data_IF_982509154066
#
_entry.id   IF_982509154066
#
_cell.length_a   1.000
_cell.length_b   1.000
_cell.length_c   1.000
_cell.angle_alpha   90.00
_cell.angle_beta   90.00
_cell.angle_gamma   90.00
#
_symmetry.space_group_name_H-M   'P 1'
#
loop_
_entity.id
_entity.type
_entity.pdbx_description
1 polymer ?
#
# COMPACT_ATOMS: atom_id res chain seq x y z
N UNK A 1 -29.86 58.21 -0.83
CA UNK A 1 -28.22 58.14 -0.35
C UNK A 1 -28.28 56.69 -0.29
N UNK A 2 -28.95 55.74 0.42
CA UNK A 2 -28.49 54.30 0.54
C UNK A 2 -27.65 53.51 -0.10
N UNK A 3 -28.29 53.81 -1.86
CA UNK A 3 -27.70 52.91 -2.77
C UNK A 3 -26.54 52.75 -3.26
N UNK A 4 -25.70 53.89 -3.22
CA UNK A 4 -24.44 54.35 -3.27
C UNK A 4 -23.39 54.18 -2.40
N UNK A 5 -23.70 53.73 -1.01
CA UNK A 5 -23.11 53.56 -0.23
C UNK A 5 -22.67 51.92 -0.26
N UNK A 6 -24.24 51.25 -0.08
CA UNK A 6 -23.85 49.42 -0.80
C UNK A 6 -23.21 49.20 -1.70
N UNK A 7 -23.18 50.05 -2.96
CA UNK A 7 -22.31 49.54 -3.80
C UNK A 7 -21.05 50.05 -3.69
N UNK A 8 -20.42 51.02 -2.92
CA UNK A 8 -19.19 51.23 -2.61
C UNK A 8 -18.74 49.71 -1.45
N UNK A 9 -19.52 49.29 -0.61
CA UNK A 9 -19.37 48.15 0.10
C UNK A 9 -18.76 46.72 -0.46
N UNK A 10 -19.51 46.89 -1.42
CA UNK A 10 -20.12 45.76 -2.07
C UNK A 10 -18.79 45.48 -3.18
N UNK A 11 -18.10 46.58 -3.93
CA UNK A 11 -16.97 46.62 -4.68
C UNK A 11 -15.77 46.18 -3.77
N UNK A 12 -15.80 46.98 -2.76
CA UNK A 12 -14.86 47.08 -1.81
C UNK A 12 -14.18 45.46 -1.10
N UNK A 13 -15.78 44.69 -0.65
CA UNK A 13 -15.72 43.17 -0.51
C UNK A 13 -15.11 42.62 -1.61
N UNK A 14 -15.99 42.50 -2.91
CA UNK A 14 -15.09 41.98 -3.96
C UNK A 14 -13.90 42.47 -4.33
N UNK A 15 -13.16 43.18 -4.43
CA UNK A 15 -11.81 43.48 -4.45
C UNK A 15 -10.99 42.50 -3.56
N UNK A 16 -11.29 42.92 -1.86
CA UNK A 16 -10.23 41.73 -0.99
C UNK A 16 -10.46 40.63 -1.57
N UNK A 17 -11.60 40.17 -1.41
CA UNK A 17 -11.41 38.44 -2.14
C UNK A 17 -10.33 37.98 -3.31
N UNK A 18 -10.68 39.00 -4.31
CA UNK A 18 -9.90 38.83 -5.60
C UNK A 18 -8.53 38.86 -5.27
N UNK A 19 -7.97 39.78 -4.35
CA UNK A 19 -6.83 39.87 -3.58
C UNK A 19 -6.32 38.67 -2.79
N UNK A 20 -7.01 38.02 -2.12
CA UNK A 20 -7.01 36.86 -0.90
C UNK A 20 -6.53 35.69 -2.24
N UNK A 21 -7.44 35.64 -3.14
CA UNK A 21 -7.05 34.45 -4.19
C UNK A 21 -6.03 34.78 -4.96
N UNK A 22 -5.37 35.71 -5.63
CA UNK A 22 -4.30 36.14 -6.00
C UNK A 22 -3.00 36.07 -5.04
N UNK A 23 -3.15 35.98 -3.92
CA UNK A 23 -2.09 35.65 -2.93
C UNK A 23 -2.11 34.44 -2.45
N UNK A 24 -3.08 33.63 -2.62
CA UNK A 24 -3.18 31.88 -2.33
C UNK A 24 -2.46 31.34 -3.66
N UNK A 25 -2.68 32.16 -4.70
CA UNK A 25 -2.66 31.09 -6.09
C UNK A 25 -0.86 31.96 -6.53
N UNK A 26 -0.41 32.77 -5.68
CA UNK A 26 1.34 33.04 -5.62
C UNK A 26 1.90 32.63 -4.54
N UNK A 27 1.48 32.03 -3.61
CA UNK A 27 1.79 31.36 -2.75
C UNK A 27 2.38 29.64 -2.93
N UNK A 28 1.12 29.50 -3.28
CA UNK A 28 1.71 27.94 -4.27
C UNK A 28 3.02 27.51 -5.13
N UNK A 29 3.21 28.49 -5.89
CA UNK A 29 3.85 28.84 -6.86
C UNK A 29 5.57 28.73 -6.54
N UNK A 30 5.77 29.45 -5.63
CA UNK A 30 7.23 29.05 -4.75
C UNK A 30 7.22 28.07 -3.76
N UNK A 31 6.56 27.38 -3.90
CA UNK A 31 6.92 26.07 -2.45
C UNK A 31 6.80 24.81 -3.57
N UNK A 32 6.73 24.96 -5.20
CA UNK A 32 7.15 23.81 -5.99
C UNK A 32 8.67 24.00 -6.70
N UNK A 33 9.24 25.55 -6.64
CA UNK A 33 10.32 25.57 -7.41
C UNK A 33 11.81 25.66 -6.20
N UNK A 34 11.62 24.77 -5.21
CA UNK A 34 12.77 24.89 -4.06
C UNK A 34 13.16 23.37 -3.76
N UNK A 35 13.20 22.33 -4.53
CA UNK A 35 13.13 21.05 -4.11
C UNK A 35 14.23 20.55 -4.65
N UNK A 36 15.31 20.95 -4.07
CA UNK A 36 16.50 20.51 -4.20
C UNK A 36 16.41 18.58 -5.06
N UNK A 37 16.49 18.69 -6.35
CA UNK A 37 16.24 17.39 -7.50
C UNK A 37 17.19 16.33 -6.74
N UNK A 38 18.41 16.52 -5.71
CA UNK A 38 18.82 15.58 -5.02
C UNK A 38 18.34 14.58 -4.15
N UNK A 39 17.31 15.81 -3.55
CA UNK A 39 16.46 14.77 -2.31
C UNK A 39 15.42 13.47 -2.65
N UNK A 40 14.85 14.36 -4.10
CA UNK A 40 13.71 13.17 -4.06
C UNK A 40 14.73 11.76 -5.31
N UNK A 41 15.70 12.60 -5.88
CA UNK A 41 16.68 10.81 -6.36
C UNK A 41 17.53 10.36 -5.40
N UNK A 42 17.48 10.81 -4.11
CA UNK A 42 18.23 10.41 -2.57
C UNK A 42 16.82 9.20 -2.13
N UNK A 43 15.54 9.69 -2.42
CA UNK A 43 14.52 8.81 -1.43
C UNK A 43 14.46 7.85 -3.07
N UNK A 44 13.95 8.26 -3.99
CA UNK A 44 13.61 6.90 -5.26
C UNK A 44 15.48 6.43 -5.15
N UNK A 45 16.39 6.49 -5.14
CA UNK A 45 17.60 5.42 -4.76
C UNK A 45 17.03 5.01 -3.46
N UNK A 46 16.82 4.93 -2.74
CA UNK A 46 16.84 4.11 -1.46
C UNK A 46 15.63 3.15 -1.69
N UNK A 47 14.03 3.84 -2.37
CA UNK A 47 13.28 2.99 -2.61
C UNK A 47 13.79 1.89 -3.30
N UNK A 48 14.78 1.96 -4.58
CA UNK A 48 15.37 1.12 -4.82
C UNK A 48 16.07 -0.01 -4.80
N UNK A 49 16.38 -0.07 -3.56
CA UNK A 49 16.98 -1.49 -2.71
C UNK A 49 15.53 -2.35 -2.17
N UNK A 50 14.84 -2.72 -2.90
CA UNK A 50 13.74 -3.48 -2.65
C UNK A 50 14.63 -5.13 -1.94
N UNK A 51 14.23 -4.78 -0.81
CA UNK A 51 14.84 -6.16 -0.33
C UNK A 51 14.06 -7.25 -0.55
N UNK A 52 14.18 -8.27 -1.46
CA UNK A 52 13.05 -9.70 -1.30
C UNK A 52 12.30 -9.82 -0.07
N UNK A 53 11.06 -9.13 0.30
CA UNK A 53 10.88 -9.54 1.40
C UNK A 53 9.67 -11.23 1.43
N UNK A 54 9.30 -11.10 0.08
CA UNK A 54 8.36 -12.51 -0.45
C UNK A 54 9.10 -13.28 -1.50
N UNK A 55 9.34 -14.63 -1.25
CA UNK A 55 9.23 -15.17 -2.71
C UNK A 55 7.76 -16.09 -2.43
N UNK A 56 7.81 -16.70 -3.90
CA UNK A 56 6.69 -17.30 -4.05
C UNK A 56 6.85 -18.84 -4.05
N UNK A 57 6.70 -19.53 -3.60
CA UNK A 57 6.87 -21.29 -3.28
C UNK A 57 7.55 -21.67 -4.95
N UNK A 58 8.86 -22.17 -4.87
CA UNK A 58 9.14 -22.78 -6.38
C UNK A 58 8.24 -24.15 -6.50
N UNK A 59 7.66 -24.61 -7.51
CA UNK A 59 6.85 -26.16 -7.61
C UNK A 59 7.79 -26.87 -7.87
N UNK A 60 8.24 -28.21 -7.39
CA UNK A 60 8.79 -28.97 -8.01
C UNK A 60 8.76 -29.47 -9.51
N UNK A 61 9.98 -29.64 -9.99
CA UNK A 61 9.45 -29.96 -11.60
C UNK A 61 8.68 -31.40 -11.67
N UNK A 62 9.18 -31.88 -10.74
CA UNK A 62 8.94 -33.35 -10.55
C UNK A 62 6.98 -33.91 -10.46
N UNK A 63 6.54 -32.52 -9.76
CA UNK A 63 5.48 -32.70 -9.91
C UNK A 63 4.42 -32.54 -10.88
N UNK A 64 3.90 -33.08 -11.36
CA UNK A 64 3.12 -33.17 -12.84
C UNK A 64 2.12 -32.95 -12.43
N UNK A 65 1.09 -33.23 -11.66
CA UNK A 65 -0.19 -33.34 -11.34
C UNK A 65 -0.75 -32.40 -10.87
N UNK A 66 -1.58 -31.53 -11.52
CA UNK A 66 -2.00 -29.97 -10.85
C UNK A 66 -2.81 -29.89 -9.48
N UNK A 67 -3.32 -31.10 -9.30
CA UNK A 67 -3.50 -31.20 -7.82
C UNK A 67 -2.92 -31.19 -6.58
N UNK A 68 -1.97 -32.19 -6.93
CA UNK A 68 -0.77 -32.29 -5.95
C UNK A 68 -0.06 -30.61 -6.22
N UNK A 69 -0.04 -29.89 -7.36
CA UNK A 69 1.26 -28.98 -6.92
C UNK A 69 0.39 -27.65 -6.31
N UNK A 70 -1.31 -27.61 -6.72
CA UNK A 70 -1.95 -26.95 -6.02
C UNK A 70 -2.07 -26.70 -4.64
N UNK A 71 -1.92 -28.13 -3.57
CA UNK A 71 -1.49 -28.69 -2.14
C UNK A 71 -0.56 -27.85 -2.22
N UNK A 72 0.64 -28.26 -2.77
CA UNK A 72 1.95 -27.92 -2.41
C UNK A 72 2.30 -26.47 -2.48
N UNK A 73 1.53 -25.67 -3.26
CA UNK A 73 1.64 -23.94 -3.49
C UNK A 73 0.88 -24.22 -2.27
N UNK A 74 -0.61 -24.16 -1.90
CA UNK A 74 -1.31 -23.51 -0.63
C UNK A 74 -0.41 -23.99 0.35
N UNK A 75 0.44 -24.78 1.15
CA UNK A 75 0.98 -25.25 2.15
C UNK A 75 2.47 -24.69 2.18
N UNK A 76 2.99 -24.36 0.80
CA UNK A 76 4.02 -23.35 1.18
C UNK A 76 3.95 -22.07 1.12
N UNK A 77 3.01 -21.52 0.59
CA UNK A 77 2.79 -20.00 0.33
C UNK A 77 3.68 -19.31 0.99
N UNK A 78 3.37 -19.64 2.49
CA UNK A 78 3.91 -18.32 3.30
C UNK A 78 5.18 -18.33 3.86
N UNK A 79 5.88 -19.57 3.18
CA UNK A 79 7.43 -19.91 4.26
C UNK A 79 8.24 -19.05 3.84
N UNK A 80 8.05 -18.16 2.86
CA UNK A 80 8.83 -17.28 2.07
C UNK A 80 8.55 -15.90 3.02
N UNK A 81 7.89 -15.77 4.24
CA UNK A 81 6.97 -14.55 4.62
C UNK A 81 7.67 -13.74 5.87
N UNK A 82 8.44 -12.70 5.25
CA UNK A 82 8.65 -11.90 6.48
C UNK A 82 7.85 -11.36 7.59
N UNK A 83 7.58 -11.45 8.44
CA UNK A 83 6.63 -11.03 9.46
C UNK A 83 7.50 -9.67 10.46
N UNK A 84 8.50 -9.71 10.31
CA UNK A 84 9.70 -8.84 11.66
C UNK A 84 9.40 -7.85 10.79
N UNK A 85 9.44 -7.39 9.25
CA UNK A 85 9.42 -5.95 8.58
C UNK A 85 8.18 -5.40 8.62
N UNK A 86 7.91 -4.37 9.62
CA UNK A 86 6.93 -3.69 10.00
C UNK A 86 6.01 -2.64 8.52
N UNK A 87 7.29 -2.39 8.08
CA UNK A 87 7.09 -1.41 6.17
C UNK A 87 6.68 -2.56 5.27
N UNK A 88 6.79 -3.56 5.24
CA UNK A 88 6.26 -4.74 4.70
C UNK A 88 4.92 -5.02 4.80
N UNK A 89 4.64 -5.56 5.92
CA UNK A 89 3.82 -6.10 6.44
C UNK A 89 2.60 -4.94 6.49
N UNK A 90 3.16 -3.81 6.37
CA UNK A 90 1.42 -2.72 6.21
C UNK A 90 1.51 -2.47 4.64
N UNK A 91 2.70 -3.14 3.65
CA UNK A 91 2.53 -2.31 2.24
C UNK A 91 1.28 -2.71 1.43
N UNK A 92 1.03 -2.53 0.74
CA UNK A 92 0.11 -3.11 -0.45
C UNK A 92 0.01 -4.64 -0.85
N UNK A 93 1.54 -4.89 -0.91
CA UNK A 93 1.46 -5.66 -1.66
C UNK A 93 1.42 -7.03 -0.82
N UNK A 94 1.46 -7.06 0.86
CA UNK A 94 1.10 -8.36 1.72
C UNK A 94 -0.52 -8.10 1.48
N UNK A 95 -1.19 -7.23 1.57
CA UNK A 95 -2.62 -7.00 1.05
C UNK A 95 -2.70 -8.18 -0.20
N UNK A 96 -1.98 -7.81 -1.51
CA UNK A 96 -2.27 -8.44 -2.52
C UNK A 96 -2.25 -10.18 -2.33
N UNK A 97 -1.21 -10.53 -1.71
CA UNK A 97 -0.54 -11.45 -1.39
C UNK A 97 -1.70 -12.68 -0.32
N UNK A 98 -2.28 -11.96 0.21
CA UNK A 98 -3.24 -12.39 1.29
C UNK A 98 -4.37 -12.88 0.13
N UNK A 99 -4.90 -12.13 -0.85
CA UNK A 99 -5.65 -12.30 -1.77
C UNK A 99 -5.62 -13.44 -2.47
N UNK A 100 -4.53 -13.40 -3.54
CA UNK A 100 -3.50 -14.09 -3.97
C UNK A 100 -4.03 -15.59 -3.59
N UNK A 101 -3.49 -15.61 -2.12
CA UNK A 101 -3.76 -16.89 -1.07
C UNK A 101 -5.15 -17.86 -1.11
N UNK A 102 -5.95 -16.43 -0.78
CA UNK A 102 -7.16 -16.71 -0.56
C UNK A 102 -7.69 -17.50 -1.64
N UNK A 103 -7.59 -17.18 -3.53
CA UNK A 103 -7.80 -17.29 -4.21
C UNK A 103 -7.45 -18.49 -4.58
N UNK A 104 -6.35 -18.89 -4.31
CA UNK A 104 -5.50 -20.47 -4.21
C UNK A 104 -6.18 -21.74 -3.52
N UNK A 105 -6.73 -21.42 -2.42
CA UNK A 105 -7.86 -21.81 -1.74
C UNK A 105 -9.01 -23.23 -2.92
N UNK A 106 -9.01 -22.15 -3.09
CA UNK A 106 -10.01 -22.51 -4.42
C UNK A 106 -9.84 -24.20 -5.14
N UNK A 107 -8.43 -24.21 -5.39
CA UNK A 107 -8.13 -25.33 -5.85
C UNK A 107 -7.71 -26.50 -5.03
N UNK A 108 -7.79 -26.57 -3.64
CA UNK A 108 -7.55 -27.55 -2.66
C UNK A 108 -8.65 -27.79 -2.04
N UNK A 109 -9.26 -29.13 -1.72
CA UNK A 109 -10.09 -30.12 -0.46
C UNK A 109 -9.98 -28.68 0.44
N UNK A 110 -11.00 -28.68 0.90
CA UNK A 110 -11.69 -27.66 2.03
C UNK A 110 -10.66 -28.01 3.14
N UNK A 111 -10.72 -29.35 3.29
CA UNK A 111 -9.64 -29.55 4.73
C UNK A 111 -7.98 -29.12 4.69
N UNK A 112 -7.84 -28.98 3.64
CA UNK A 112 -5.97 -28.92 3.09
C UNK A 112 -6.81 -27.06 3.21
N UNK A 113 -7.37 -26.61 2.93
CA UNK A 113 -7.65 -25.33 2.64
C UNK A 113 -7.46 -24.58 4.16
N UNK A 114 -8.28 -25.49 5.13
CA UNK A 114 -8.48 -25.14 6.30
C UNK A 114 -7.15 -25.29 7.14
N UNK A 115 -6.21 -26.32 7.04
CA UNK A 115 -5.05 -26.45 7.43
C UNK A 115 -3.84 -25.36 7.14
N UNK A 116 -4.18 -25.02 5.92
CA UNK A 116 -2.74 -23.73 5.18
C UNK A 116 -3.72 -22.70 6.13
N UNK A 117 -4.62 -22.40 5.98
CA UNK A 117 -4.98 -20.82 6.57
C UNK A 117 -5.26 -20.49 8.35
N UNK A 118 -5.11 -22.25 9.06
CA UNK A 118 -4.57 -22.21 10.56
C UNK A 118 -3.15 -21.88 10.62
N UNK A 119 -2.35 -22.52 9.69
CA UNK A 119 -0.75 -22.76 9.80
C UNK A 119 -0.42 -21.04 9.37
N UNK A 120 -1.22 -20.06 8.72
CA UNK A 120 -0.68 -18.85 7.71
C UNK A 120 -1.42 -17.82 9.55
N UNK A 121 -2.31 -18.20 10.09
CA UNK A 121 -2.57 -17.48 11.45
C UNK A 121 -1.62 -17.75 12.75
N UNK A 122 -1.05 -18.44 12.41
CA UNK A 122 -0.08 -19.66 13.90
C UNK A 122 1.04 -18.88 13.70
N UNK A 123 1.67 -18.47 11.94
CA UNK A 123 2.98 -17.53 11.67
C UNK A 123 2.68 -16.31 12.34
N UNK A 124 1.25 -15.40 11.72
CA UNK A 124 1.06 -14.08 11.60
C UNK A 124 1.19 -14.03 13.53
N UNK A 125 0.53 -14.92 14.26
CA UNK A 125 0.29 -14.79 15.67
C UNK A 125 1.96 -14.45 16.25
N UNK A 126 2.65 -14.87 15.93
CA UNK A 126 4.01 -14.92 16.29
C UNK A 126 4.84 -13.51 16.12
N UNK A 127 4.19 -12.55 15.35
CA UNK A 127 4.48 -11.16 15.02
C UNK A 127 3.42 -10.34 15.62
N UNK A 128 3.43 -9.27 16.09
CA UNK A 128 2.06 -8.28 16.67
C UNK A 128 1.99 -7.34 15.63
N UNK A 129 2.67 -6.83 15.09
CA UNK A 129 2.75 -5.95 13.77
C UNK A 129 2.08 -7.32 12.46
N UNK A 130 2.03 -8.09 12.21
CA UNK A 130 1.48 -9.23 11.57
C UNK A 130 -0.01 -9.88 11.81
N UNK A 131 -0.12 -10.05 13.49
CA UNK A 131 -1.18 -9.91 13.58
C UNK A 131 -2.37 -9.21 13.72
N UNK A 132 -2.25 -7.88 13.87
CA UNK A 132 -2.93 -6.42 13.59
C UNK A 132 -3.50 -6.24 12.15
N UNK A 133 -2.54 -6.84 11.37
CA UNK A 133 -2.85 -6.60 10.00
C UNK A 133 -3.77 -7.65 9.19
N UNK A 134 -3.47 -9.16 9.96
CA UNK A 134 -4.24 -9.94 9.05
C UNK A 134 -5.58 -10.70 10.43
#
# INVERSE_FOLDING_TARGET
MNAKKNLMAFILTVSSIALMVICLGLGMVKACAGGDGSEWKKKVAADTLHVVHYTRPDLPQIMTDPAERAVYYVKHYWDGYLTGDTAWVNSGDTEQLYVDFIDALKYVEPETGRKALHTMMVRMEADSTAYRRF
#
